data_IF_566257193774
#
_entry.id   IF_566257193774
#
_cell.length_a   1.000
_cell.length_b   1.000
_cell.length_c   1.000
_cell.angle_alpha   90.00
_cell.angle_beta   90.00
_cell.angle_gamma   90.00
#
_symmetry.space_group_name_H-M   'P 1'
#
loop_
_entity.id
_entity.type
_entity.pdbx_description
1 polymer ?
#
# COMPACT_ATOMS: atom_id res chain seq x y z
N UNK A 1 20.32 11.41 3.99
CA UNK A 1 20.01 10.08 3.34
C UNK A 1 20.49 10.05 2.00
N UNK A 2 21.05 9.04 1.24
CA UNK A 2 21.83 9.19 0.35
C UNK A 2 21.54 7.75 -0.73
N UNK A 3 21.09 7.14 -1.23
CA UNK A 3 21.58 5.83 -2.20
C UNK A 3 21.72 5.95 -3.61
N UNK A 4 22.30 5.65 -4.42
CA UNK A 4 22.80 5.25 -5.41
C UNK A 4 22.27 4.21 -5.79
N UNK A 5 21.13 3.91 -7.06
CA UNK A 5 20.77 2.83 -7.41
C UNK A 5 20.74 3.12 -9.15
N UNK A 6 21.28 1.79 -9.74
CA UNK A 6 21.63 2.08 -10.92
C UNK A 6 21.11 0.33 -11.40
N UNK A 7 20.01 0.79 -12.31
CA UNK A 7 19.34 0.19 -13.20
C UNK A 7 18.43 -0.03 -14.85
N UNK A 8 17.79 -0.53 -14.86
CA UNK A 8 16.51 -0.58 -15.58
C UNK A 8 15.44 -0.28 -15.31
N UNK A 9 14.12 1.03 -15.84
CA UNK A 9 13.21 1.15 -15.23
C UNK A 9 12.53 0.13 -16.09
N UNK A 10 11.26 -0.51 -15.22
CA UNK A 10 10.50 -1.75 -15.61
C UNK A 10 9.57 -1.06 -14.89
N UNK A 11 8.03 -2.18 -15.15
CA UNK A 11 6.91 -2.36 -14.42
C UNK A 11 6.62 -3.70 -14.13
N UNK A 12 7.25 -4.52 -12.90
CA UNK A 12 7.10 -5.43 -12.79
C UNK A 12 6.11 -6.45 -13.06
N UNK A 13 6.03 -7.92 -12.64
CA UNK A 13 4.94 -8.90 -12.41
C UNK A 13 4.02 -8.12 -11.95
N UNK A 14 4.16 -7.59 -10.56
CA UNK A 14 2.93 -6.94 -9.64
C UNK A 14 2.02 -5.57 -10.38
N UNK A 15 2.54 -5.22 -11.25
CA UNK A 15 2.33 -3.93 -11.62
C UNK A 15 3.02 -2.12 -11.37
N UNK A 16 3.59 -2.62 -10.53
CA UNK A 16 4.95 -1.54 -9.63
C UNK A 16 5.64 -0.85 -11.16
N UNK A 17 5.64 0.31 -11.25
CA UNK A 17 7.27 0.97 -11.44
C UNK A 17 7.90 1.35 -10.70
N UNK A 18 9.25 0.24 -11.37
CA UNK A 18 10.39 0.25 -10.21
C UNK A 18 11.57 0.71 -11.44
N UNK A 19 12.83 0.76 -10.09
CA UNK A 19 14.37 0.59 -10.73
C UNK A 19 14.74 -1.40 -10.60
N UNK A 20 14.78 -1.63 -11.60
CA UNK A 20 14.94 -3.25 -11.91
C UNK A 20 16.86 -2.79 -11.27
N UNK A 21 16.79 -2.76 -10.52
CA UNK A 21 18.26 -2.04 -9.51
C UNK A 21 19.25 -2.96 -9.79
N UNK A 22 20.29 -3.64 -10.72
CA UNK A 22 21.85 -3.76 -11.14
C UNK A 22 23.03 -3.61 -10.01
N UNK A 23 22.47 -2.64 -9.36
CA UNK A 23 23.65 -1.68 -7.93
C UNK A 23 23.05 -0.92 -7.15
N UNK A 24 22.84 -1.55 -6.06
CA UNK A 24 22.29 -0.55 -5.05
C UNK A 24 23.24 -0.12 -3.97
N UNK A 25 24.10 1.29 -4.05
CA UNK A 25 25.13 1.62 -3.09
C UNK A 25 24.21 2.75 -2.03
N UNK A 26 24.27 2.18 -0.68
CA UNK A 26 24.17 3.43 0.67
C UNK A 26 25.74 4.42 0.96
N UNK A 27 25.11 5.26 0.80
CA UNK A 27 25.97 7.00 1.38
C UNK A 27 26.06 7.12 2.82
N UNK A 28 24.85 6.49 2.82
CA UNK A 28 24.78 7.10 4.69
C UNK A 28 23.07 6.80 5.00
N UNK A 29 22.79 6.77 6.37
CA UNK A 29 21.58 6.58 7.24
C UNK A 29 20.67 7.92 7.49
N UNK A 30 19.24 7.75 7.55
CA UNK A 30 18.64 8.61 7.79
C UNK A 30 17.38 8.17 8.33
N UNK A 31 16.42 8.99 8.75
CA UNK A 31 15.32 8.96 9.29
C UNK A 31 13.88 10.05 8.25
N UNK A 32 13.28 8.77 7.84
CA UNK A 32 12.31 9.79 7.35
C UNK A 32 10.69 9.65 7.77
N UNK A 33 9.70 10.64 7.45
CA UNK A 33 8.80 10.74 8.06
C UNK A 33 7.74 9.98 7.48
N UNK A 34 6.98 9.56 7.84
CA UNK A 34 5.63 8.04 7.19
C UNK A 34 4.93 9.75 6.72
N UNK A 35 4.21 9.91 5.45
CA UNK A 35 3.22 10.10 4.98
C UNK A 35 1.52 9.69 5.50
N UNK A 36 1.34 10.40 6.59
CA UNK A 36 -0.21 9.70 7.07
C UNK A 36 -1.40 9.71 6.05
N UNK A 37 -2.05 8.72 5.87
CA UNK A 37 -3.35 8.53 5.15
C UNK A 37 -4.71 7.56 5.67
N UNK A 38 -5.76 7.77 4.70
CA UNK A 38 -6.80 6.51 4.96
C UNK A 38 -6.33 5.40 4.06
N UNK A 39 -6.73 4.68 4.27
CA UNK A 39 -7.03 3.46 3.50
C UNK A 39 -7.27 3.70 2.11
N UNK A 40 -7.96 4.30 1.75
CA UNK A 40 -8.80 4.58 0.46
C UNK A 40 -7.72 5.61 -0.43
N UNK A 41 -7.45 5.70 -0.19
CA UNK A 41 -6.17 6.75 -0.87
C UNK A 41 -4.77 6.24 -0.77
N UNK A 42 -4.47 4.75 -0.34
CA UNK A 42 -3.51 4.12 -0.69
C UNK A 42 -3.70 3.80 -2.40
N UNK A 43 -2.33 3.76 -2.86
CA UNK A 43 -2.22 2.93 -4.09
C UNK A 43 -2.50 4.09 -5.13
N UNK A 44 -3.48 4.80 -4.81
CA UNK A 44 -3.91 6.08 -6.09
C UNK A 44 -4.25 5.38 -7.38
N UNK A 45 -4.38 6.55 -8.38
CA UNK A 45 -4.91 6.26 -9.91
C UNK A 45 -3.70 5.65 -10.56
N UNK A 46 -4.01 5.66 -12.22
CA UNK A 46 -3.10 5.06 -13.15
C UNK A 46 -1.89 6.96 -13.26
N UNK A 47 -0.78 6.33 -13.32
CA UNK A 47 0.23 7.41 -13.39
C UNK A 47 1.22 6.14 -14.29
N UNK A 48 1.68 7.23 -15.71
CA UNK A 48 2.93 7.17 -16.75
C UNK A 48 2.09 5.73 -17.37
N UNK A 49 3.30 4.42 -17.16
CA UNK A 49 3.30 3.24 -17.11
C UNK A 49 3.02 2.22 -15.85
N UNK A 50 2.61 2.78 -15.66
CA UNK A 50 1.57 2.45 -13.58
C UNK A 50 0.31 2.33 -13.97
N UNK A 51 -0.54 1.20 -14.26
CA UNK A 51 -2.12 1.24 -13.78
C UNK A 51 -2.36 1.33 -12.46
N UNK A 52 -3.78 2.41 -12.58
CA UNK A 52 -3.97 2.53 -11.19
C UNK A 52 -5.08 1.17 -10.58
N UNK A 53 -4.76 1.29 -8.79
CA UNK A 53 -5.36 -0.02 -8.18
C UNK A 53 -6.79 -0.14 -8.51
N UNK A 54 -7.61 -0.81 -8.07
CA UNK A 54 -8.88 -1.43 -8.42
C UNK A 54 -9.56 -0.71 -7.12
N UNK A 55 -10.80 -0.77 -6.73
CA UNK A 55 -11.33 -0.25 -5.91
C UNK A 55 -13.22 0.07 -5.39
N UNK A 56 -13.45 -0.29 -4.63
CA UNK A 56 -14.55 0.28 -4.50
C UNK A 56 -15.08 1.95 -4.60
N UNK A 57 -15.67 2.79 -5.79
CA UNK A 57 -15.51 4.22 -5.89
C UNK A 57 -16.82 4.44 -5.91
N UNK A 58 -17.51 5.81 -5.19
CA UNK A 58 -19.18 6.19 -5.42
C UNK A 58 -18.55 7.48 -6.46
N UNK A 59 -19.25 7.48 -7.64
CA UNK A 59 -19.60 8.40 -8.44
C UNK A 59 -20.54 8.67 -8.55
N UNK A 60 -21.24 10.07 -9.63
CA UNK A 60 -22.47 10.67 -10.22
C UNK A 60 -22.68 10.15 -11.30
N UNK A 61 -23.58 9.52 -11.62
CA UNK A 61 -24.37 9.09 -12.75
C UNK A 61 -24.28 10.63 -13.84
N UNK A 62 -24.92 10.26 -15.10
CA UNK A 62 -25.70 11.37 -15.83
C UNK A 62 -26.41 12.35 -15.21
N UNK A 63 -27.43 11.52 -14.25
CA UNK A 63 -28.59 12.02 -14.05
C UNK A 63 -27.90 12.66 -12.37
N UNK A 64 -27.10 12.84 -11.96
CA UNK A 64 -26.79 13.55 -10.58
C UNK A 64 -26.74 12.13 -9.86
N UNK A 65 -26.93 11.06 -9.75
CA UNK A 65 -27.67 10.43 -8.76
C UNK A 65 -26.25 9.28 -8.33
N UNK A 66 -26.03 9.65 -7.01
CA UNK A 66 -24.56 8.71 -6.52
C UNK A 66 -24.36 6.69 -6.57
N UNK A 67 -23.98 6.50 -7.26
CA UNK A 67 -23.71 5.31 -7.67
C UNK A 67 -22.26 4.64 -6.64
N UNK A 68 -22.41 2.96 -6.75
CA UNK A 68 -21.11 2.87 -6.14
C UNK A 68 -20.66 1.79 -7.16
N UNK A 69 -19.07 1.65 -8.05
CA UNK A 69 -18.94 0.35 -8.30
C UNK A 69 -17.58 0.22 -8.73
N UNK A 70 -17.41 -1.13 -8.35
CA UNK A 70 -15.93 -1.42 -9.03
C UNK A 70 -15.03 -1.01 -9.90
N UNK A 71 -13.95 -0.31 -9.91
CA UNK A 71 -13.63 0.47 -11.02
C UNK A 71 -12.13 1.03 -10.44
N UNK A 72 -11.04 0.96 -11.64
CA UNK A 72 -9.96 1.84 -10.91
C UNK A 72 -10.02 3.49 -10.15
N UNK A 73 -9.23 3.42 -9.17
CA UNK A 73 -9.38 4.46 -8.30
C UNK A 73 -8.88 5.80 -8.89
N UNK A 74 -9.61 6.91 -8.85
CA UNK A 74 -8.84 7.89 -8.82
C UNK A 74 -8.26 8.57 -8.00
N UNK A 75 -7.12 9.48 -8.21
CA UNK A 75 -6.50 10.29 -7.31
C UNK A 75 -4.96 10.07 -7.23
N UNK A 76 -4.25 10.89 -6.16
CA UNK A 76 -2.67 10.86 -6.58
C UNK A 76 -1.63 9.59 -6.28
N UNK A 77 -1.24 9.08 -7.60
CA UNK A 77 -0.25 7.52 -7.23
C UNK A 77 0.74 7.71 -5.97
N UNK A 78 0.39 6.90 -5.15
CA UNK A 78 1.72 7.48 -3.98
C UNK A 78 2.20 5.44 -3.66
N UNK A 79 2.56 4.75 -4.68
CA UNK A 79 3.49 3.67 -4.80
C UNK A 79 4.92 4.11 -4.83
N UNK A 80 5.66 3.28 -3.97
CA UNK A 80 6.79 3.68 -3.46
C UNK A 80 7.09 4.68 -2.65
N UNK A 81 5.90 4.86 -2.08
CA UNK A 81 6.35 6.07 -0.73
C UNK A 81 6.03 5.11 0.55
N UNK A 82 6.81 5.72 1.52
CA UNK A 82 6.66 5.28 2.80
C UNK A 82 5.21 6.18 3.58
N UNK A 83 4.31 5.30 4.14
CA UNK A 83 3.32 5.86 4.51
C UNK A 83 2.86 5.76 6.11
N UNK A 84 1.76 5.91 6.85
CA UNK A 84 1.29 5.68 7.80
C UNK A 84 0.30 5.03 7.89
N UNK A 85 -0.40 4.37 8.15
CA UNK A 85 -1.97 3.77 8.14
C UNK A 85 -2.89 3.35 9.41
N UNK A 86 -3.47 3.38 9.09
CA UNK A 86 -4.33 2.47 10.51
C UNK A 86 -5.76 2.00 10.07
N UNK A 87 -6.20 1.04 11.07
CA UNK A 87 -7.55 0.40 11.15
C UNK A 87 -7.90 -0.86 11.96
N UNK A 88 -9.18 -1.06 11.72
CA UNK A 88 -9.36 -2.57 12.66
C UNK A 88 -9.21 -3.64 11.59
N UNK A 89 -8.18 -4.44 12.21
CA UNK A 89 -7.69 -5.71 11.94
C UNK A 89 -9.43 -6.35 11.11
N UNK A 90 -8.50 -7.06 10.22
CA UNK A 90 -9.84 -7.91 9.40
C UNK A 90 -9.93 -9.29 8.95
N UNK A 91 -8.52 -9.43 8.82
CA UNK A 91 -8.11 -10.75 8.62
C UNK A 91 -6.60 -10.78 9.42
N UNK A 92 -6.09 -12.17 9.56
CA UNK A 92 -4.89 -12.28 10.01
C UNK A 92 -4.33 -13.64 9.73
N UNK A 93 -3.14 -13.39 8.96
CA UNK A 93 -2.06 -15.26 8.51
C UNK A 93 -0.97 -14.66 9.52
N UNK A 94 0.20 -15.50 9.08
CA UNK A 94 1.27 -16.10 9.85
C UNK A 94 2.41 -14.83 9.57
N UNK A 95 2.12 -14.13 8.20
CA UNK A 95 3.00 -12.99 7.85
C UNK A 95 2.23 -12.16 6.76
N UNK A 96 0.57 -11.95 7.00
CA UNK A 96 -0.27 -11.29 6.44
C UNK A 96 -0.97 -10.73 6.86
N UNK A 97 -1.87 -9.58 7.25
CA UNK A 97 -2.95 -8.92 7.56
C UNK A 97 -3.90 -8.02 6.64
N UNK A 98 -4.99 -7.66 7.12
CA UNK A 98 -5.99 -6.59 6.29
C UNK A 98 -6.37 -6.12 7.42
N UNK A 99 -6.29 -4.65 7.10
CA UNK A 99 -6.75 -3.42 7.85
C UNK A 99 -7.58 -2.60 7.12
N UNK A 100 -9.37 -2.53 8.07
CA UNK A 100 -9.94 -1.40 7.28
C UNK A 100 -10.10 0.02 8.38
N UNK A 101 -9.95 1.19 7.65
CA UNK A 101 -10.32 2.22 8.56
C UNK A 101 -12.12 2.83 8.62
N UNK A 102 -12.79 2.09 7.87
CA UNK A 102 -14.08 2.52 8.12
C UNK A 102 -13.77 3.10 6.45
N UNK A 103 -13.55 3.38 5.87
CA UNK A 103 -13.71 3.42 4.48
C UNK A 103 -14.16 2.81 3.27
N UNK A 104 -14.00 1.34 3.90
CA UNK A 104 -14.65 -0.07 2.86
C UNK A 104 -14.04 -0.04 2.25
N UNK A 105 -12.60 -0.01 2.28
CA UNK A 105 -11.34 -0.30 1.11
C UNK A 105 -10.23 -1.07 2.84
N UNK A 106 -10.30 -2.70 1.99
CA UNK A 106 -9.37 -3.33 2.68
C UNK A 106 -7.81 -3.49 2.30
N UNK A 107 -7.04 -2.86 3.30
CA UNK A 107 -5.55 -3.16 3.14
C UNK A 107 -4.85 -4.11 3.39
N UNK A 108 -4.07 -5.05 2.39
CA UNK A 108 -3.44 -6.04 2.81
C UNK A 108 -1.96 -5.23 3.08
N UNK A 109 -1.63 -5.96 4.24
CA UNK A 109 -0.16 -5.94 4.82
C UNK A 109 0.25 -7.16 5.01
N UNK A 110 1.89 -6.80 4.31
CA UNK A 110 2.63 -7.81 4.15
C UNK A 110 3.83 -8.02 4.87
N UNK A 111 4.91 -8.49 5.94
CA UNK A 111 5.49 -8.71 6.65
C UNK A 111 6.51 -9.69 6.36
N UNK A 112 7.89 -9.47 6.63
CA UNK A 112 8.94 -10.16 6.61
C UNK A 112 8.99 -11.19 7.65
N UNK A 113 9.90 -12.72 7.39
CA UNK A 113 9.77 -13.56 8.66
C UNK A 113 9.82 -13.15 9.89
N UNK A 114 10.56 -12.02 10.25
CA UNK A 114 11.29 -11.56 11.46
C UNK A 114 10.33 -10.87 11.86
N UNK A 115 8.96 -10.77 11.42
CA UNK A 115 7.63 -9.61 12.42
C UNK A 115 7.21 -10.60 12.83
N UNK A 116 6.41 -10.75 14.34
CA UNK A 116 5.26 -11.18 14.63
C UNK A 116 3.85 -10.84 14.40
N UNK A 117 3.08 -11.25 13.23
CA UNK A 117 1.72 -10.96 13.47
C UNK A 117 1.06 -11.89 14.51
N UNK A 118 0.39 -10.58 16.00
CA UNK A 118 -0.52 -11.43 16.58
C UNK A 118 -2.51 -11.67 16.06
N UNK A 119 -2.45 -12.86 16.11
CA UNK A 119 -3.63 -12.89 15.60
C UNK A 119 -4.75 -12.34 16.65
N UNK A 120 -4.82 -11.76 17.91
CA UNK A 120 -5.47 -11.08 18.51
C UNK A 120 -5.34 -9.54 18.48
N UNK A 121 -4.96 -9.29 17.27
CA UNK A 121 -5.26 -7.54 17.24
C UNK A 121 -6.42 -7.31 16.76
N UNK A 122 -7.01 -6.35 17.31
CA UNK A 122 -8.15 -5.28 17.21
C UNK A 122 -8.19 -4.03 16.00
N UNK A 123 -7.18 -3.45 16.61
CA UNK A 123 -6.81 -2.27 15.99
C UNK A 123 -5.24 -1.87 15.78
N UNK A 124 -4.83 -1.79 14.75
CA UNK A 124 -3.27 -1.50 14.55
C UNK A 124 -3.34 -0.13 13.50
N UNK A 125 -2.44 0.55 14.53
CA UNK A 125 -1.65 1.78 13.41
C UNK A 125 -0.16 0.67 12.53
N UNK A 126 0.19 1.04 11.11
CA UNK A 126 1.48 0.48 10.70
C UNK A 126 1.91 1.54 9.47
N UNK A 127 3.08 1.63 9.88
CA UNK A 127 4.17 2.21 8.84
C UNK A 127 4.67 0.99 7.87
N UNK A 128 5.20 1.33 6.45
CA UNK A 128 5.31 0.38 5.52
C UNK A 128 5.27 1.71 4.11
N UNK A 129 5.65 0.52 3.23
CA UNK A 129 6.03 1.64 1.69
C UNK A 129 4.42 1.24 0.96
N UNK A 130 4.26 1.78 0.49
CA UNK A 130 2.66 1.82 -0.28
C UNK A 130 3.02 1.16 -1.19
N UNK A 131 2.29 0.00 -1.46
CA UNK A 131 2.97 -0.92 -2.77
C UNK A 131 1.37 -1.62 -3.44
N UNK A 132 1.36 -2.39 -4.72
CA UNK A 132 0.47 -2.98 -5.27
C UNK A 132 0.91 -4.16 -5.13
N UNK A 133 -0.64 -5.24 -5.50
CA UNK A 133 -0.56 -6.91 -5.44
C UNK A 133 -0.79 -6.91 -6.77
N UNK A 134 -0.89 -7.80 -7.97
CA UNK A 134 -1.36 -8.03 -9.07
C UNK A 134 -2.16 -9.66 -8.91
N UNK A 135 -4.04 -9.10 -9.15
CA UNK A 135 -4.95 -10.34 -8.30
C UNK A 135 -5.68 -10.36 -9.94
N UNK A 136 -5.46 -11.28 -10.99
CA UNK A 136 -5.88 -11.02 -12.45
C UNK A 136 -5.57 -10.40 -12.97
N UNK A 137 -5.95 -9.50 -13.57
CA UNK A 137 -5.64 -8.29 -14.27
C UNK A 137 -6.09 -7.31 -13.62
N UNK A 138 -6.37 -6.93 -12.05
CA UNK A 138 -6.70 -5.87 -11.37
C UNK A 138 -5.24 -5.61 -10.24
N UNK A 139 -4.84 -4.48 -10.21
CA UNK A 139 -3.94 -3.79 -9.42
C UNK A 139 -4.77 -4.04 -7.69
N UNK A 140 -4.09 -4.32 -6.60
CA UNK A 140 -4.91 -4.02 -5.11
C UNK A 140 -4.21 -3.45 -4.43
N UNK A 141 -4.28 -2.40 -3.21
CA UNK A 141 -3.80 -2.30 -2.23
C UNK A 141 -2.93 -3.27 -1.24
N UNK A 142 -1.09 -2.51 -1.42
CA UNK A 142 -0.18 -3.90 -0.56
C UNK A 142 0.23 -2.82 0.15
N UNK A 143 0.43 -3.11 1.42
CA UNK A 143 1.79 -1.99 2.23
C UNK A 143 2.54 -3.04 2.80
N UNK A 144 3.57 -2.73 2.25
CA UNK A 144 5.12 -3.75 2.65
C UNK A 144 5.85 -2.93 4.00
N UNK A 145 5.39 -3.84 4.52
CA UNK A 145 5.73 -3.50 6.49
C UNK A 145 7.27 -4.04 6.43
N UNK A 146 8.42 -3.29 6.94
CA UNK A 146 9.84 -3.50 7.34
C UNK A 146 10.16 -4.37 8.58
N UNK A 147 9.46 -3.97 9.42
CA UNK A 147 10.05 -4.22 11.09
C UNK A 147 8.76 -4.76 11.72
N UNK A 148 9.33 -4.79 13.15
CA UNK A 148 8.11 -4.39 14.24
C UNK A 148 7.68 -3.69 15.11
N UNK A 149 8.86 -2.64 14.90
CA UNK A 149 8.51 -1.47 15.32
C UNK A 149 7.61 -0.25 14.64
N UNK A 150 7.56 -0.80 13.05
CA UNK A 150 6.27 -0.60 12.37
C UNK A 150 5.14 -0.59 12.72
N UNK A 151 4.78 -1.45 13.31
CA UNK A 151 3.34 -1.59 13.90
C UNK A 151 3.13 -0.93 15.24
N UNK A 152 2.20 -1.09 15.40
CA UNK A 152 0.98 -0.15 16.90
C UNK A 152 0.13 -1.02 16.85
N UNK A 153 -0.04 -1.83 18.24
CA UNK A 153 -1.75 -2.53 18.24
C UNK A 153 -2.02 -1.36 19.15
N UNK A 154 -3.42 -0.86 19.42
CA UNK A 154 -4.66 -0.71 20.02
C UNK A 154 -5.47 -1.78 20.28
N UNK A 155 -5.48 -1.81 21.57
CA UNK A 155 -6.84 -2.78 22.31
C UNK A 155 -8.22 -1.42 22.82
#
# INVERSE_FOLDING_TARGET
MRVDATGTPETNSDGERCIAAATVTLHGTGSIGPLAMNNGAIGGGAFGLQDGIWGLQSFRDGNGNWQWAWMPVSGLNNIGLLIRTWGRVTYVDQHTFTIDDGSGQHVKCVTPSDVTVDPAWTYIGVIGVSSCEKIGEELHRLIRIRKQEDIASYQ
#
